data_IF_485180532895
#
_entry.id   IF_485180532895
#
_cell.length_a   1.000
_cell.length_b   1.000
_cell.length_c   1.000
_cell.angle_alpha   90.00
_cell.angle_beta   90.00
_cell.angle_gamma   90.00
#
_symmetry.space_group_name_H-M   'P 1'
#
loop_
_entity.id
_entity.type
_entity.pdbx_description
1 polymer ?
#
# COMPACT_ATOMS: atom_id res chain seq x y z
N UNK A 1 -55.72 -23.72 47.23
CA UNK A 1 -55.61 -22.06 47.54
C UNK A 1 -53.62 -22.53 48.11
N UNK A 2 -52.62 -22.25 47.41
CA UNK A 2 -51.85 -21.73 48.25
C UNK A 2 -51.24 -20.07 47.60
N UNK A 3 -49.94 -19.77 48.80
CA UNK A 3 -49.60 -18.33 48.90
C UNK A 3 -48.97 -18.01 47.80
N UNK A 4 -48.99 -17.00 47.15
CA UNK A 4 -47.67 -16.38 46.29
C UNK A 4 -47.23 -15.42 47.09
N UNK A 5 -45.86 -16.11 47.28
CA UNK A 5 -44.48 -15.08 47.55
C UNK A 5 -44.33 -14.03 46.74
N UNK A 6 -44.79 -12.94 46.73
CA UNK A 6 -43.36 -11.69 46.11
C UNK A 6 -42.20 -11.93 46.53
N UNK A 7 -41.18 -11.74 45.85
CA UNK A 7 -40.04 -11.67 45.98
C UNK A 7 -39.72 -10.31 45.87
N UNK A 8 -38.82 -9.62 46.67
CA UNK A 8 -38.22 -8.02 46.14
C UNK A 8 -37.68 -8.10 45.09
N UNK A 9 -37.82 -7.43 44.33
CA UNK A 9 -36.79 -7.37 43.06
C UNK A 9 -35.57 -6.14 43.42
N UNK A 10 -34.72 -6.10 43.70
CA UNK A 10 -33.23 -5.22 44.68
C UNK A 10 -33.24 -4.75 43.12
N UNK A 11 -33.21 -3.75 42.92
CA UNK A 11 -32.83 -3.01 41.97
C UNK A 11 -31.06 -2.53 41.77
N UNK A 12 -30.27 -3.42 41.91
CA UNK A 12 -28.87 -3.38 41.93
C UNK A 12 -28.74 -2.06 41.28
N UNK A 13 -27.88 -1.05 41.60
CA UNK A 13 -27.63 0.31 41.20
C UNK A 13 -26.33 -0.15 40.37
N UNK A 14 -26.48 0.58 39.19
CA UNK A 14 -25.21 -0.12 37.79
C UNK A 14 -24.69 1.12 38.39
N UNK A 15 -23.27 0.39 38.55
CA UNK A 15 -22.15 1.08 38.68
C UNK A 15 -22.10 2.49 37.32
N UNK A 16 -22.29 3.40 37.89
CA UNK A 16 -22.11 4.98 37.22
C UNK A 16 -20.56 4.83 36.69
N UNK A 17 -20.53 4.26 35.24
CA UNK A 17 -18.85 4.23 34.66
C UNK A 17 -18.91 5.75 34.59
N UNK A 18 -17.56 6.10 35.27
CA UNK A 18 -17.23 7.55 35.32
C UNK A 18 -17.07 7.84 33.80
N UNK A 19 -17.37 9.15 33.81
CA UNK A 19 -17.85 10.04 32.28
C UNK A 19 -16.76 10.99 31.71
N UNK A 20 -15.45 11.00 32.75
CA UNK A 20 -14.24 11.21 31.98
C UNK A 20 -14.00 10.25 30.73
N UNK A 21 -14.43 10.09 29.98
CA UNK A 21 -13.75 9.20 28.63
C UNK A 21 -13.23 9.87 27.82
N UNK A 22 -12.35 10.24 28.49
CA UNK A 22 -10.98 10.31 27.15
C UNK A 22 -11.12 9.23 26.85
N UNK A 23 -11.19 8.81 25.40
CA UNK A 23 -10.89 7.65 24.49
C UNK A 23 -9.63 6.94 24.56
N UNK A 24 -9.33 6.17 25.78
CA UNK A 24 -8.39 5.52 25.74
C UNK A 24 -7.29 4.70 24.74
N UNK A 25 -8.48 4.56 23.78
CA UNK A 25 -7.84 4.10 22.41
C UNK A 25 -6.53 5.17 21.62
N UNK A 26 -6.96 6.29 21.80
CA UNK A 26 -6.35 7.10 21.03
C UNK A 26 -5.03 7.81 21.48
N UNK A 27 -4.80 6.81 22.87
CA UNK A 27 -3.15 7.20 23.57
C UNK A 27 -2.34 6.20 23.68
N UNK A 28 -3.50 4.60 23.73
CA UNK A 28 -2.28 3.78 23.67
C UNK A 28 -2.38 2.93 22.86
N UNK A 29 -1.11 2.76 22.62
CA UNK A 29 -0.02 2.19 20.92
C UNK A 29 -0.42 1.09 20.74
N UNK A 30 -1.04 0.05 21.85
CA UNK A 30 -1.53 -1.05 21.42
C UNK A 30 -2.71 -1.34 21.03
N UNK A 31 -3.28 -0.28 21.33
CA UNK A 31 -5.52 -0.34 21.04
C UNK A 31 -5.70 -0.68 19.48
N UNK A 32 -6.89 -1.00 19.26
CA UNK A 32 -7.21 -1.65 17.65
C UNK A 32 -7.00 -0.03 17.13
N UNK A 33 -7.07 0.07 15.80
CA UNK A 33 -7.18 1.51 15.72
C UNK A 33 -7.56 1.47 13.72
N UNK A 34 -8.16 2.30 12.96
CA UNK A 34 -8.36 2.07 11.40
C UNK A 34 -7.74 3.27 10.72
N UNK A 35 -7.07 3.09 9.39
CA UNK A 35 -5.98 4.29 8.69
C UNK A 35 -6.85 4.95 7.87
N UNK A 36 -7.19 4.14 7.46
CA UNK A 36 -8.30 4.46 6.26
C UNK A 36 -9.41 5.94 6.33
N UNK A 37 -10.11 5.85 7.64
CA UNK A 37 -10.47 7.01 7.79
C UNK A 37 -9.78 8.06 8.73
N UNK A 38 -8.53 8.12 8.37
CA UNK A 38 -7.81 9.38 8.28
C UNK A 38 -7.44 10.52 7.66
N UNK A 39 -7.49 11.53 7.73
CA UNK A 39 -6.99 12.89 6.54
C UNK A 39 -5.93 12.73 6.89
N UNK A 40 -4.66 13.46 6.21
CA UNK A 40 -3.20 13.33 5.80
C UNK A 40 -2.83 14.41 7.09
N UNK A 41 -3.85 15.27 7.85
CA UNK A 41 -3.49 15.88 8.96
C UNK A 41 -3.33 15.56 10.34
N UNK A 42 -4.17 14.09 10.13
CA UNK A 42 -4.41 12.87 11.24
C UNK A 42 -3.02 12.17 11.40
N UNK A 43 -2.26 12.09 10.34
CA UNK A 43 -1.10 11.00 10.82
C UNK A 43 -0.61 10.95 11.56
N UNK A 44 -0.20 12.33 12.37
CA UNK A 44 0.54 12.65 13.53
C UNK A 44 0.45 11.74 14.56
N UNK A 45 -1.27 11.63 14.81
CA UNK A 45 -1.88 11.17 15.85
C UNK A 45 -1.61 9.82 16.04
N UNK A 46 -1.51 9.28 15.22
CA UNK A 46 -1.22 7.26 14.60
C UNK A 46 0.18 7.19 15.27
N UNK A 47 1.48 8.41 15.42
CA UNK A 47 2.97 7.92 15.25
C UNK A 47 3.09 7.11 16.30
N UNK A 48 2.75 7.14 17.70
CA UNK A 48 2.87 6.18 18.81
C UNK A 48 1.98 4.45 18.73
N UNK A 49 1.39 4.21 17.42
CA UNK A 49 0.37 2.93 17.03
C UNK A 49 1.84 2.19 16.70
N UNK A 50 1.80 0.73 17.66
CA UNK A 50 2.36 -0.05 17.28
C UNK A 50 2.14 -1.23 16.04
N UNK A 51 0.79 -1.61 16.55
CA UNK A 51 0.54 -2.55 15.50
C UNK A 51 -0.14 -1.98 14.30
N UNK A 52 -0.48 -2.77 13.42
CA UNK A 52 -0.78 -2.70 12.15
C UNK A 52 -1.87 -2.20 12.10
N UNK A 53 -3.35 -1.45 11.77
CA UNK A 53 -4.40 -0.83 11.24
C UNK A 53 -5.47 -2.10 11.27
N UNK A 54 -6.79 -2.50 11.88
CA UNK A 54 -7.61 -2.97 11.50
C UNK A 54 -8.23 -2.98 10.47
N UNK A 55 -8.00 -2.60 9.40
CA UNK A 55 -8.44 -1.87 8.30
C UNK A 55 -7.16 -2.84 7.32
N UNK A 56 -5.84 -3.39 7.79
CA UNK A 56 -4.88 -3.80 7.26
C UNK A 56 -5.44 -5.66 7.10
N UNK A 57 -6.17 -5.91 6.00
CA UNK A 57 -6.59 -6.95 5.68
C UNK A 57 -6.09 -7.69 4.51
N UNK A 58 -5.65 -8.85 4.44
CA UNK A 58 -5.06 -9.66 3.87
C UNK A 58 -5.55 -9.88 2.52
N UNK A 59 -7.00 -9.82 2.64
CA UNK A 59 -8.37 -9.86 1.45
C UNK A 59 -8.28 -8.96 0.36
N UNK A 60 -7.69 -7.69 0.52
CA UNK A 60 -7.57 -6.40 0.08
C UNK A 60 -6.56 -6.83 -0.77
N UNK A 61 -5.28 -7.79 -0.92
CA UNK A 61 -4.32 -7.90 -2.24
C UNK A 61 -5.31 -9.09 -2.79
N UNK A 62 -6.27 -9.57 -2.69
CA UNK A 62 -7.20 -10.55 -3.45
C UNK A 62 -6.56 -11.49 -4.33
N UNK A 63 -5.28 -12.17 -3.08
CA UNK A 63 -4.77 -13.64 -2.99
C UNK A 63 -5.04 -14.70 -3.51
N UNK A 64 -5.00 -15.53 -4.30
CA UNK A 64 -5.44 -16.66 -5.07
C UNK A 64 -5.20 -17.87 -4.30
N UNK A 65 -5.29 -19.00 -4.39
CA UNK A 65 -5.54 -20.03 -3.42
C UNK A 65 -4.53 -21.06 -3.02
N UNK A 66 -3.18 -20.50 -4.15
CA UNK A 66 -2.33 -20.96 -4.06
C UNK A 66 -0.92 -20.85 -3.16
N UNK A 67 -0.82 -21.56 -2.45
CA UNK A 67 0.67 -21.37 -1.47
C UNK A 67 1.33 -20.72 -2.41
N UNK A 68 1.81 -19.78 -2.57
CA UNK A 68 3.10 -18.84 -3.32
C UNK A 68 3.51 -17.99 -2.20
N UNK A 69 4.92 -17.51 -2.79
CA UNK A 69 5.69 -17.03 -2.07
C UNK A 69 5.35 -15.49 -2.02
N UNK A 70 4.69 -15.19 -2.87
CA UNK A 70 3.21 -14.00 -2.66
C UNK A 70 2.72 -14.27 -1.32
N UNK A 71 2.11 -15.42 -1.21
CA UNK A 71 1.17 -15.53 0.10
C UNK A 71 1.83 -15.61 1.34
N UNK A 72 2.82 -15.93 1.37
CA UNK A 72 3.94 -16.55 2.44
C UNK A 72 4.44 -14.71 2.77
N UNK A 73 4.93 -13.85 1.97
CA UNK A 73 5.11 -12.75 2.03
C UNK A 73 4.18 -11.83 3.15
N UNK A 74 3.45 -11.89 2.50
CA UNK A 74 2.03 -10.79 3.16
C UNK A 74 1.85 -11.84 4.62
N UNK A 75 1.42 -12.57 4.73
CA UNK A 75 1.31 -13.50 6.33
C UNK A 75 2.93 -13.06 6.88
N UNK A 76 4.20 -13.33 6.41
CA UNK A 76 5.42 -13.02 7.07
C UNK A 76 5.36 -11.94 7.21
N UNK A 77 5.38 -10.85 6.76
CA UNK A 77 4.63 -8.86 7.04
C UNK A 77 3.72 -8.74 7.97
N UNK A 78 2.92 -9.38 8.13
CA UNK A 78 1.72 -9.33 9.65
C UNK A 78 2.39 -9.83 10.31
N UNK A 79 3.19 -11.27 10.22
CA UNK A 79 3.93 -11.78 11.48
C UNK A 79 5.04 -10.38 12.19
N UNK A 80 5.41 -9.84 11.07
CA UNK A 80 7.29 -9.26 11.67
C UNK A 80 6.74 -7.71 11.46
N UNK A 81 5.27 -7.01 11.22
CA UNK A 81 5.40 -5.66 11.44
C UNK A 81 5.81 -5.16 12.76
N UNK A 82 6.46 -4.11 12.63
CA UNK A 82 6.99 -3.59 14.23
C UNK A 82 6.95 -2.17 13.81
N UNK A 83 5.70 -1.64 14.56
CA UNK A 83 5.49 0.04 14.59
C UNK A 83 7.00 0.67 15.27
N UNK A 84 7.66 -0.13 16.18
CA UNK A 84 9.02 0.96 16.59
C UNK A 84 9.68 1.24 15.35
N UNK A 85 10.10 -0.12 14.47
CA UNK A 85 10.83 -0.27 13.05
C UNK A 85 10.69 1.59 12.16
N UNK A 86 11.25 2.08 12.35
CA UNK A 86 10.87 3.30 11.31
C UNK A 86 10.46 2.94 9.87
N UNK A 87 11.10 1.53 9.47
CA UNK A 87 11.16 1.36 7.71
C UNK A 87 9.46 0.87 7.92
N UNK A 88 8.97 -0.11 9.12
CA UNK A 88 7.89 -0.51 8.95
C UNK A 88 6.91 0.61 9.20
N UNK A 89 6.74 1.56 9.98
CA UNK A 89 5.77 2.56 9.96
C UNK A 89 6.06 3.59 8.86
N UNK A 90 7.02 3.84 8.64
CA UNK A 90 7.00 4.93 7.54
C UNK A 90 6.25 4.14 5.83
N UNK A 91 6.59 2.72 6.07
CA UNK A 91 6.11 2.37 4.65
C UNK A 91 4.42 1.85 5.04
N UNK A 92 4.01 1.49 5.85
CA UNK A 92 2.85 1.95 6.36
C UNK A 92 1.79 4.20 6.07
N UNK A 93 2.73 4.59 6.42
CA UNK A 93 2.01 5.71 5.82
C UNK A 93 1.98 5.90 5.01
N UNK A 94 3.49 5.75 4.01
CA UNK A 94 3.35 6.34 2.29
C UNK A 94 2.35 5.02 1.80
N UNK A 95 2.24 4.09 1.79
CA UNK A 95 1.27 3.14 1.44
C UNK A 95 -0.26 3.81 1.83
N UNK A 96 -0.11 4.67 2.69
CA UNK A 96 -1.70 5.60 2.79
C UNK A 96 -1.94 6.58 2.10
N UNK A 97 -0.72 7.38 2.18
CA UNK A 97 -0.59 8.54 0.73
C UNK A 97 -0.42 8.04 -0.32
N UNK A 98 0.01 7.09 -0.92
CA UNK A 98 0.49 6.24 -2.15
C UNK A 98 -1.15 6.50 -2.54
N UNK A 99 -2.13 5.27 -2.13
CA UNK A 99 -3.34 5.39 -2.08
C UNK A 99 -4.30 6.27 -1.71
N UNK A 100 -4.27 7.99 -1.73
CA UNK A 100 -5.15 9.16 -1.75
C UNK A 100 -4.10 9.81 -3.21
N UNK A 101 -3.47 9.48 -3.93
CA UNK A 101 -2.91 9.74 -5.00
C UNK A 101 -3.62 9.34 -5.62
N UNK A 102 -4.25 7.52 -5.87
CA UNK A 102 -4.98 6.87 -6.83
C UNK A 102 -6.04 8.41 -7.07
N UNK A 103 -6.67 8.35 -8.64
CA UNK A 103 -5.84 6.86 -9.72
C UNK A 103 -4.59 7.78 -10.49
N UNK A 104 -3.96 8.76 -9.89
CA UNK A 104 -2.83 9.42 -10.71
C UNK A 104 -1.68 9.11 -10.33
N UNK A 105 -1.66 7.79 -10.21
CA UNK A 105 -0.40 6.86 -10.42
C UNK A 105 0.60 6.58 -11.22
N UNK A 106 0.32 6.95 -12.08
CA UNK A 106 1.27 6.46 -13.32
C UNK A 106 2.41 7.79 -13.75
N UNK A 107 3.06 7.51 -14.90
CA UNK A 107 4.27 8.02 -15.69
C UNK A 107 3.64 8.62 -16.78
N UNK A 108 4.48 9.43 -17.52
CA UNK A 108 4.48 9.68 -18.88
C UNK A 108 5.98 9.02 -19.42
N UNK A 109 5.72 8.97 -21.05
CA UNK A 109 6.95 8.26 -21.75
C UNK A 109 8.14 8.65 -20.75
N UNK A 110 9.42 7.89 -21.26
CA UNK A 110 10.77 7.97 -20.96
C UNK A 110 10.92 9.32 -22.18
N UNK A 111 11.49 10.51 -21.20
CA UNK A 111 12.03 11.48 -22.12
C UNK A 111 13.14 11.12 -22.69
N UNK A 112 13.31 12.10 -24.47
CA UNK A 112 14.49 11.70 -25.18
C UNK A 112 15.23 11.75 -24.48
N UNK A 113 15.60 12.43 -23.83
CA UNK A 113 17.19 12.45 -23.28
C UNK A 113 17.53 11.53 -22.16
N UNK A 114 17.09 10.52 -21.77
CA UNK A 114 16.97 9.81 -20.69
C UNK A 114 18.10 8.94 -20.94
N UNK A 115 18.93 8.30 -21.93
CA UNK A 115 19.42 7.92 -22.71
C UNK A 115 21.04 9.12 -22.13
N UNK A 116 20.76 9.79 -22.27
CA UNK A 116 22.27 11.11 -21.74
C UNK A 116 22.80 10.89 -19.98
N UNK A 117 21.53 10.40 -19.51
CA UNK A 117 21.89 10.15 -18.05
C UNK A 117 22.40 8.65 -17.87
N UNK A 118 23.00 7.92 -18.52
CA UNK A 118 23.25 6.61 -18.74
C UNK A 118 24.44 6.15 -17.98
N UNK A 119 24.87 5.75 -16.69
CA UNK A 119 26.03 5.72 -16.12
C UNK A 119 25.93 6.58 -14.41
N UNK A 120 24.72 7.35 -14.48
CA UNK A 120 24.78 8.30 -13.49
C UNK A 120 23.51 7.92 -12.56
N UNK A 121 23.63 6.87 -11.22
CA UNK A 121 22.31 6.32 -10.75
C UNK A 121 21.86 7.35 -9.84
N UNK A 122 22.84 8.68 -9.48
CA UNK A 122 21.47 9.86 -8.89
C UNK A 122 20.94 11.01 -9.85
N UNK A 123 21.40 11.12 -11.51
CA UNK A 123 20.84 12.07 -12.40
C UNK A 123 19.59 11.06 -12.47
N UNK A 124 19.15 9.63 -12.82
CA UNK A 124 18.40 8.88 -13.38
C UNK A 124 17.23 9.13 -12.34
N UNK A 125 17.78 8.66 -10.99
CA UNK A 125 16.87 8.75 -10.15
C UNK A 125 16.44 10.10 -9.51
N UNK A 126 17.45 11.15 -9.43
CA UNK A 126 16.38 12.56 -9.23
C UNK A 126 15.72 12.55 -10.09
N UNK A 127 15.91 12.32 -11.79
CA UNK A 127 14.77 13.02 -12.33
C UNK A 127 13.50 11.89 -12.23
N UNK A 128 13.58 10.74 -11.83
CA UNK A 128 12.18 9.62 -12.45
C UNK A 128 11.54 10.23 -10.82
N UNK A 129 12.11 10.78 -9.83
CA UNK A 129 11.45 11.58 -8.51
C UNK A 129 10.59 12.63 -8.88
N UNK A 130 11.24 13.25 -10.26
CA UNK A 130 10.40 15.06 -10.44
C UNK A 130 9.42 14.48 -11.70
N UNK A 131 9.07 13.33 -12.10
CA UNK A 131 8.21 13.37 -12.86
C UNK A 131 7.00 13.50 -12.49
N UNK A 132 6.07 13.92 -13.30
CA UNK A 132 4.71 14.52 -13.07
C UNK A 132 3.71 13.15 -12.78
N UNK A 133 2.82 13.15 -11.64
CA UNK A 133 2.08 12.04 -11.14
C UNK A 133 0.78 11.76 -12.36
N UNK A 134 0.80 11.01 -13.27
CA UNK A 134 -0.52 11.23 -13.93
C UNK A 134 -1.38 10.23 -14.17
N UNK A 135 -2.63 10.39 -14.08
CA UNK A 135 -3.75 9.43 -14.56
C UNK A 135 -3.35 8.39 -15.17
N UNK A 136 -3.69 7.02 -14.67
CA UNK A 136 -3.66 5.55 -14.94
C UNK A 136 -4.13 5.68 -16.73
N UNK A 137 -4.34 6.31 -16.83
CA UNK A 137 -5.51 6.27 -18.29
C UNK A 137 -4.11 7.38 -19.51
N UNK A 138 -3.90 8.29 -18.97
CA UNK A 138 -2.84 8.81 -19.88
C UNK A 138 -1.29 8.32 -19.99
N UNK A 139 -1.33 6.89 -19.32
CA UNK A 139 -0.16 6.26 -19.09
C UNK A 139 0.32 5.10 -20.90
N UNK A 140 1.48 4.94 -21.29
CA UNK A 140 1.50 4.28 -22.52
C UNK A 140 1.12 3.57 -22.56
N UNK A 141 0.98 2.28 -21.29
CA UNK A 141 0.34 0.96 -21.18
C UNK A 141 -1.34 1.04 -21.01
N UNK A 142 -2.06 2.14 -21.64
CA UNK A 142 -3.24 2.48 -21.63
C UNK A 142 -4.25 1.52 -22.28
N UNK A 143 -4.29 -0.39 -21.67
CA UNK A 143 -5.13 -1.13 -21.56
C UNK A 143 -5.66 -0.40 -20.07
N UNK A 144 -7.17 -0.13 -20.19
CA UNK A 144 -7.99 0.06 -19.44
C UNK A 144 -7.08 -0.92 -17.83
N UNK A 145 -6.50 -0.15 -16.84
CA UNK A 145 -5.92 -0.66 -15.84
C UNK A 145 -7.27 -0.85 -14.70
N UNK A 146 -8.09 -2.12 -14.48
CA UNK A 146 -8.83 -1.76 -13.38
C UNK A 146 -8.23 -2.03 -11.97
N UNK A 147 -9.54 -1.16 -11.05
CA UNK A 147 -8.57 -1.96 -9.80
C UNK A 147 -7.81 -0.80 -9.33
N UNK A 148 -7.60 0.30 -9.43
CA UNK A 148 -6.45 1.66 -9.62
C UNK A 148 -7.32 2.70 -8.49
N UNK A 149 -8.57 2.33 -8.49
CA UNK A 149 -9.08 3.19 -7.71
C UNK A 149 -9.80 2.92 -5.96
N UNK A 150 -8.92 1.80 -6.26
CA UNK A 150 -9.72 1.35 -4.57
C UNK A 150 -8.77 1.32 -3.45
N UNK A 151 -8.43 2.16 -2.54
CA UNK A 151 -7.53 3.15 -1.55
C UNK A 151 -6.82 1.84 -0.82
N UNK A 152 -7.69 0.68 -0.51
CA UNK A 152 -7.17 -0.22 1.06
C UNK A 152 -6.28 -0.96 0.19
N UNK A 153 -6.35 -2.17 -1.18
CA UNK A 153 -5.53 -2.72 -1.52
C UNK A 153 -4.19 -1.94 -1.71
N UNK A 154 -3.91 -1.01 -1.62
CA UNK A 154 -2.43 0.08 -1.69
C UNK A 154 -1.82 0.36 -0.57
N UNK A 155 -2.82 0.11 1.04
CA UNK A 155 -2.10 0.21 2.25
C UNK A 155 -1.59 -1.13 2.26
N UNK A 156 -2.26 -2.34 1.84
CA UNK A 156 -1.93 -3.43 2.35
C UNK A 156 -0.44 -3.86 1.35
N UNK A 157 -0.63 -3.97 -0.23
CA UNK A 157 0.53 -4.43 -1.12
C UNK A 157 1.22 -3.29 -0.84
N UNK A 158 1.45 -2.22 -0.90
CA UNK A 158 2.55 -1.18 -1.09
C UNK A 158 3.00 -1.68 0.03
N UNK A 159 2.38 -1.59 1.64
CA UNK A 159 3.32 -1.50 2.86
C UNK A 159 4.26 -3.53 2.79
N UNK A 160 3.23 -3.84 2.31
CA UNK A 160 3.91 -5.52 2.20
C UNK A 160 5.46 -5.29 1.20
N UNK A 161 4.75 -4.31 0.19
CA UNK A 161 6.13 -4.45 -0.76
C UNK A 161 7.66 -3.65 -0.08
N UNK A 162 7.14 -2.69 0.15
CA UNK A 162 8.39 -1.80 0.81
C UNK A 162 9.05 -2.77 2.12
N UNK A 163 8.69 -3.03 3.02
CA UNK A 163 8.67 -4.24 4.04
C UNK A 163 9.65 -5.24 3.67
N UNK A 164 8.78 -6.51 2.86
CA UNK A 164 9.43 -7.65 2.21
C UNK A 164 11.28 -7.21 1.62
N UNK A 165 10.74 -5.94 0.62
CA UNK A 165 12.06 -5.42 -0.19
C UNK A 165 13.02 -5.30 0.48
N UNK A 166 12.90 -4.67 1.60
CA UNK A 166 13.88 -4.30 2.51
C UNK A 166 15.02 -5.03 3.33
N UNK A 167 13.94 -6.53 3.95
CA UNK A 167 14.35 -7.32 4.53
C UNK A 167 15.06 -8.64 4.05
N UNK A 168 16.40 -8.89 4.08
CA UNK A 168 16.51 -9.77 3.52
C UNK A 168 16.19 -11.68 3.48
N UNK A 169 15.52 -11.34 4.99
CA UNK A 169 15.21 -12.77 5.27
C UNK A 169 13.51 -12.91 5.11
N UNK A 170 12.73 -12.09 4.52
CA UNK A 170 11.24 -12.26 3.79
C UNK A 170 11.19 -13.05 3.04
N UNK A 171 9.97 -13.84 2.41
CA UNK A 171 10.08 -14.55 1.62
C UNK A 171 10.13 -14.40 0.22
N UNK A 172 9.90 -13.10 -0.04
CA UNK A 172 10.14 -12.52 -1.38
C UNK A 172 11.46 -12.28 -1.56
N UNK A 173 12.35 -11.72 -0.50
CA UNK A 173 13.79 -11.63 -1.07
C UNK A 173 14.84 -13.08 -0.83
N UNK A 174 14.31 -14.15 -0.30
CA UNK A 174 14.97 -15.61 -0.20
C UNK A 174 14.49 -15.74 -1.87
N UNK A 175 12.78 -15.81 -2.44
CA UNK A 175 12.99 -15.51 -3.86
C UNK A 175 13.26 -15.07 -4.84
N UNK A 176 13.66 -14.00 -4.78
CA UNK A 176 15.10 -13.13 -5.50
C UNK A 176 16.53 -14.20 -5.82
N UNK A 177 16.58 -14.19 -3.98
CA UNK A 177 18.17 -14.75 -4.40
C UNK A 177 18.16 -15.86 -5.30
N UNK A 178 16.88 -17.02 -5.30
CA UNK A 178 17.42 -18.00 -5.55
C UNK A 178 16.74 -17.71 -7.09
N UNK A 179 16.48 -16.80 -7.65
CA UNK A 179 15.78 -16.74 -9.03
C UNK A 179 16.52 -15.51 -9.89
N UNK A 180 18.05 -15.47 -9.51
CA UNK A 180 18.54 -14.37 -10.51
C UNK A 180 18.06 -13.06 -10.23
N UNK A 181 17.64 -12.52 -8.89
CA UNK A 181 16.96 -11.35 -8.76
C UNK A 181 15.45 -11.25 -9.28
N UNK A 182 15.26 -12.11 -10.11
CA UNK A 182 13.80 -11.89 -10.32
C UNK A 182 12.76 -11.84 -9.68
N UNK A 183 11.98 -10.78 -9.33
CA UNK A 183 10.09 -11.00 -8.76
C UNK A 183 9.77 -11.59 -9.02
N UNK A 184 9.98 -12.44 -10.47
CA UNK A 184 8.71 -13.47 -11.08
C UNK A 184 7.56 -13.00 -10.77
N UNK A 185 6.34 -13.88 -10.82
CA UNK A 185 4.75 -13.64 -10.66
C UNK A 185 4.38 -11.96 -9.38
N UNK A 186 5.15 -11.91 -9.40
CA UNK A 186 5.10 -10.99 -7.99
C UNK A 186 4.25 -9.73 -8.49
N UNK A 187 5.91 -9.34 -9.48
CA UNK A 187 6.07 -8.29 -10.94
C UNK A 187 4.16 -8.38 -11.72
N UNK A 188 3.92 -9.19 -12.57
CA UNK A 188 2.72 -9.30 -12.88
C UNK A 188 1.58 -9.52 -12.03
N UNK A 189 1.26 -9.73 -10.12
CA UNK A 189 0.45 -9.56 -9.74
C UNK A 189 0.24 -8.09 -9.08
N UNK A 190 1.01 -7.19 -9.13
CA UNK A 190 1.12 -5.54 -8.48
C UNK A 190 1.50 -4.86 -9.52
N UNK A 191 2.32 -5.30 -10.63
CA UNK A 191 2.47 -4.49 -11.62
C UNK A 191 1.32 -3.15 -12.49
N UNK A 192 0.33 -4.13 -12.58
CA UNK A 192 -1.01 -3.59 -12.71
C UNK A 192 -1.76 -2.64 -12.08
N UNK A 193 -1.68 -2.03 -10.96
CA UNK A 193 -1.56 -1.34 -9.79
C UNK A 193 -0.49 -0.28 -9.63
N UNK A 194 0.72 0.13 -10.55
CA UNK A 194 1.67 0.62 -10.02
C UNK A 194 2.69 -0.04 -8.47
N UNK A 195 2.37 -0.68 -8.58
CA UNK A 195 3.43 -1.48 -7.35
C UNK A 195 4.34 -2.01 -7.85
N UNK A 196 5.30 -0.72 -8.59
CA UNK A 196 6.46 -1.61 -9.36
C UNK A 196 7.68 -0.48 -8.98
N UNK A 197 8.53 -0.76 -9.54
CA UNK A 197 10.26 -0.37 -9.77
C UNK A 197 10.25 1.41 -9.65
N UNK A 198 9.76 1.52 -10.73
CA UNK A 198 9.80 3.37 -10.58
C UNK A 198 8.78 3.87 -9.79
N UNK A 199 7.90 3.61 -9.31
CA UNK A 199 7.31 4.21 -8.01
C UNK A 199 8.04 4.09 -6.72
N UNK A 200 8.65 2.70 -6.73
CA UNK A 200 9.10 2.47 -5.60
C UNK A 200 10.84 3.95 -5.47
N UNK A 201 11.38 4.14 -6.87
CA UNK A 201 12.49 4.64 -6.98
C UNK A 201 11.85 6.38 -6.29
N UNK A 202 10.29 6.58 -7.41
CA UNK A 202 9.67 7.59 -7.18
C UNK A 202 9.28 8.48 -5.79
N UNK A 203 9.14 7.39 -4.79
CA UNK A 203 8.98 7.51 -3.25
C UNK A 203 10.08 7.89 -2.66
N UNK A 204 11.13 7.32 -3.24
CA UNK A 204 12.29 7.84 -2.73
C UNK A 204 13.24 5.83 -1.57
N UNK A 205 12.63 5.06 -2.27
CA UNK A 205 13.12 3.79 -1.15
C UNK A 205 13.72 3.02 -2.16
N UNK A 206 14.14 3.31 -3.61
CA UNK A 206 15.01 2.90 -4.34
C UNK A 206 15.78 3.55 -4.92
N UNK A 207 16.96 3.15 -5.90
CA UNK A 207 17.51 3.82 -6.48
C UNK A 207 17.40 3.44 -8.31
N UNK A 208 17.29 4.32 -9.31
CA UNK A 208 17.20 3.92 -10.73
C UNK A 208 18.50 4.40 -11.17
N UNK A 209 19.48 2.82 -11.52
CA UNK A 209 20.92 2.79 -12.12
C UNK A 209 20.50 3.35 -13.87
N UNK A 210 19.97 2.54 -14.60
CA UNK A 210 19.63 2.52 -15.69
C UNK A 210 18.11 3.19 -16.37
N UNK A 211 17.83 3.87 -17.77
CA UNK A 211 16.79 4.00 -18.46
C UNK A 211 15.63 3.30 -18.41
N UNK A 212 15.88 1.97 -18.51
CA UNK A 212 15.18 0.51 -18.61
C UNK A 212 14.04 0.86 -17.09
N UNK A 213 14.24 1.73 -16.23
CA UNK A 213 13.24 2.04 -15.20
C UNK A 213 12.11 2.62 -16.03
N UNK A 214 12.44 2.97 -17.30
CA UNK A 214 10.58 3.38 -17.51
C UNK A 214 9.87 2.11 -18.12
N UNK A 215 10.41 1.27 -18.47
CA UNK A 215 9.68 0.19 -19.54
C UNK A 215 9.73 -1.09 -18.57
N UNK A 216 10.85 -1.93 -19.05
CA UNK A 216 11.07 -3.48 -18.04
C UNK A 216 11.80 -3.64 -17.14
N UNK A 217 11.95 -2.90 -16.04
CA UNK A 217 13.28 -2.56 -15.22
C UNK A 217 13.84 -4.16 -14.14
N UNK A 218 14.84 -4.72 -14.51
CA UNK A 218 15.11 -5.73 -13.51
C UNK A 218 15.45 -5.30 -12.79
N UNK A 219 16.12 -5.89 -11.21
CA UNK A 219 16.21 -5.57 -10.62
C UNK A 219 17.65 -5.66 -9.95
N UNK A 220 18.67 -5.17 -9.71
CA UNK A 220 19.94 -4.96 -9.07
C UNK A 220 20.48 -3.98 -9.19
N UNK A 221 21.77 -3.68 -8.33
CA UNK A 221 22.81 -2.63 -8.89
C UNK A 221 23.37 -2.14 -10.06
N UNK A 222 23.58 -3.81 -10.88
CA UNK A 222 24.07 -3.69 -12.06
C UNK A 222 23.13 -3.77 -13.14
N UNK A 223 21.62 -3.61 -12.71
CA UNK A 223 20.68 -3.48 -14.12
C UNK A 223 19.94 -2.16 -13.71
N UNK A 224 18.64 -2.21 -13.75
CA UNK A 224 17.60 -0.86 -14.01
C UNK A 224 17.68 -0.10 -12.68
N UNK A 225 17.47 -1.11 -11.49
CA UNK A 225 17.03 -0.07 -10.22
C UNK A 225 17.60 -1.17 -8.97
N UNK A 226 17.68 -0.68 -7.87
CA UNK A 226 17.79 -1.82 -6.83
C UNK A 226 16.88 -0.97 -5.35
N UNK A 227 16.66 -1.32 -4.24
CA UNK A 227 16.25 -0.80 -2.93
C UNK A 227 17.68 -0.23 -2.51
N UNK A 228 17.35 0.95 -1.77
CA UNK A 228 18.54 1.69 -0.83
C UNK A 228 18.90 0.38 0.57
N UNK A 229 20.07 0.43 0.81
CA UNK A 229 20.42 0.59 1.61
C UNK A 229 19.61 0.32 2.80
N UNK A 230 19.10 -0.48 3.51
CA UNK A 230 18.61 -0.56 5.22
C UNK A 230 18.91 1.10 5.68
N UNK A 231 20.10 1.31 6.04
CA UNK A 231 19.92 2.00 7.13
C UNK A 231 19.87 3.14 6.17
N UNK A 232 20.29 3.83 4.95
CA UNK A 232 19.79 5.12 3.82
C UNK A 232 18.18 4.93 4.28
N UNK A 233 17.58 3.72 4.13
CA UNK A 233 15.79 3.90 4.09
C UNK A 233 15.44 3.78 5.36
N UNK A 234 16.01 3.62 6.14
CA UNK A 234 15.85 4.04 7.77
C UNK A 234 15.61 5.72 7.92
N UNK A 235 17.40 6.07 7.74
CA UNK A 235 17.15 7.33 7.46
C UNK A 235 16.32 8.11 7.21
N UNK A 236 15.71 8.00 5.74
CA UNK A 236 14.76 8.57 5.34
C UNK A 236 13.57 7.95 5.48
N UNK A 237 13.11 7.30 6.25
CA UNK A 237 12.23 6.76 6.76
C UNK A 237 11.90 7.69 8.22
N UNK A 238 12.82 7.86 9.49
CA UNK A 238 12.95 9.13 10.27
C UNK A 238 13.06 9.90 10.13
N UNK A 239 13.28 11.01 8.64
CA UNK A 239 13.30 12.22 8.11
C UNK A 239 11.61 12.25 8.54
N UNK A 240 11.61 11.49 7.32
CA UNK A 240 9.88 12.13 7.42
C UNK A 240 8.75 11.36 7.89
N UNK A 241 9.10 10.57 9.21
CA UNK A 241 8.39 11.20 10.40
C UNK A 241 8.87 12.02 11.24
N UNK A 242 9.77 12.82 11.08
CA UNK A 242 10.39 13.66 11.91
C UNK A 242 9.12 14.99 11.26
N UNK A 243 9.73 14.86 9.84
CA UNK A 243 8.32 15.96 9.53
C UNK A 243 7.24 15.80 9.47
N UNK A 244 6.28 14.55 10.03
CA UNK A 244 4.67 14.52 10.53
C UNK A 244 4.73 15.14 11.67
N UNK A 245 5.88 14.85 12.68
CA UNK A 245 5.66 15.53 14.18
C UNK A 245 5.66 16.97 14.44
N UNK A 246 6.59 17.26 13.04
CA UNK A 246 6.85 18.62 13.26
C UNK A 246 5.13 19.54 13.73
N UNK A 247 5.38 21.02 13.04
CA UNK A 247 4.25 21.72 13.54
C UNK A 247 3.36 21.73 12.31
N UNK A 248 2.06 22.43 12.73
CA UNK A 248 0.91 22.36 11.75
C UNK A 248 0.87 22.19 10.29
N UNK A 249 2.24 22.53 9.89
CA UNK A 249 2.39 21.75 8.49
C UNK A 249 3.18 20.26 8.20
N UNK A 250 3.75 19.55 9.44
CA UNK A 250 4.35 18.81 9.06
C UNK A 250 3.92 17.76 7.88
N UNK A 251 2.80 16.81 8.14
CA UNK A 251 2.26 16.33 6.91
C UNK A 251 1.88 16.61 5.80
N UNK A 252 1.88 18.31 5.63
CA UNK A 252 2.19 18.78 4.31
C UNK A 252 3.76 18.30 3.96
N UNK A 253 4.53 19.08 4.27
CA UNK A 253 5.97 18.77 4.11
C UNK A 253 6.60 17.02 3.96
N UNK A 254 6.57 16.94 5.11
CA UNK A 254 6.09 14.77 4.79
C UNK A 254 5.43 14.54 3.57
N UNK A 255 4.20 15.09 3.04
CA UNK A 255 3.77 14.36 1.82
C UNK A 255 4.64 15.12 0.77
N UNK A 256 5.27 16.05 0.53
CA UNK A 256 5.79 16.72 -0.41
C UNK A 256 7.44 16.45 -0.68
N UNK A 257 7.80 15.48 0.71
CA UNK A 257 9.78 14.81 0.49
C UNK A 257 9.39 13.92 0.08
N UNK A 258 8.06 13.17 -0.05
CA UNK A 258 7.92 11.92 -1.01
C UNK A 258 7.09 11.30 -2.38
N UNK A 259 6.15 12.69 -2.39
CA UNK A 259 5.69 12.79 -3.49
C UNK A 259 5.71 14.53 -4.48
N UNK A 260 6.56 15.30 -3.83
CA UNK A 260 6.58 16.93 -3.98
C UNK A 260 5.63 17.36 -3.94
N UNK A 261 5.93 18.91 -4.69
CA UNK A 261 5.00 19.76 -4.04
C UNK A 261 3.63 19.35 -4.60
N UNK A 262 3.59 19.46 -5.91
CA UNK A 262 1.90 19.25 -6.96
C UNK A 262 1.38 18.31 -5.87
N UNK A 263 1.65 17.28 -5.64
CA UNK A 263 0.67 16.24 -5.32
C UNK A 263 0.43 16.46 -3.79
N UNK A 264 1.23 16.60 -2.92
CA UNK A 264 1.58 17.83 -1.22
C UNK A 264 -0.07 18.56 -1.39
N UNK A 265 0.19 19.61 -2.40
CA UNK A 265 -0.77 20.66 -2.24
C UNK A 265 -2.25 20.61 -2.87
N UNK A 266 -2.70 19.46 -3.68
CA UNK A 266 -3.65 18.62 -4.42
C UNK A 266 -4.04 17.88 -3.08
N UNK A 267 -3.44 17.34 -2.30
CA UNK A 267 -4.06 16.37 -1.38
C UNK A 267 -4.45 17.16 0.51
N UNK A 268 -3.56 18.02 0.41
CA UNK A 268 -3.91 19.30 1.38
C UNK A 268 -5.14 19.99 1.19
N UNK A 269 -5.56 20.57 -0.06
CA UNK A 269 -6.49 20.55 -0.49
C UNK A 269 -7.45 19.85 -0.06
N UNK A 270 -7.69 18.60 -0.98
CA UNK A 270 -8.89 17.58 -0.66
C UNK A 270 -9.40 17.63 0.87
N UNK A 271 -7.99 17.57 2.21
CA UNK A 271 -8.44 17.16 3.37
C UNK A 271 -8.93 18.79 3.81
N UNK A 272 -8.83 19.40 3.27
CA UNK A 272 -9.53 20.46 4.39
C UNK A 272 -11.10 20.92 3.38
N UNK A 273 -11.36 20.35 2.19
CA UNK A 273 -12.76 20.92 1.45
C UNK A 273 -13.56 19.37 2.34
N UNK A 274 -13.02 18.17 2.31
CA UNK A 274 -13.82 17.14 3.27
C UNK A 274 -13.86 17.25 4.98
N UNK A 275 -13.26 18.14 5.51
CA UNK A 275 -13.53 18.28 6.96
C UNK A 275 -14.82 19.04 7.33
N UNK A 276 -15.43 19.98 6.17
CA UNK A 276 -16.43 21.02 6.64
C UNK A 276 -17.80 20.21 6.22
N UNK A 277 -17.97 19.10 5.63
CA UNK A 277 -19.40 18.20 5.85
C UNK A 277 -19.83 16.97 6.87
N UNK A 278 -19.00 16.67 7.76
CA UNK A 278 -18.85 15.41 8.57
C UNK A 278 -18.71 15.42 10.02
N UNK A 279 -18.40 16.32 10.43
CA UNK A 279 -18.67 16.64 12.22
C UNK A 279 -19.83 17.02 12.29
N UNK A 280 -21.28 16.20 11.66
CA UNK A 280 -22.30 15.84 12.29
C UNK A 280 -22.35 14.74 13.34
N UNK A 281 -22.14 14.35 14.36
CA UNK A 281 -22.49 13.98 15.77
C UNK A 281 -23.42 12.43 15.17
N UNK A 282 -22.19 11.66 14.65
CA UNK A 282 -22.91 10.07 14.64
C UNK A 282 -22.34 9.61 15.57
N UNK A 283 -23.31 9.00 16.30
CA UNK A 283 -23.45 7.62 17.31
C UNK A 283 -23.22 6.70 16.40
N UNK A 284 -22.06 5.55 17.07
CA UNK A 284 -21.74 4.09 16.58
C UNK A 284 -23.18 3.75 16.39
N UNK A 285 -23.89 3.31 15.41
CA UNK A 285 -24.39 2.78 14.40
C UNK A 285 -23.89 1.61 14.29
N UNK A 286 -23.95 0.18 15.15
CA UNK A 286 -23.05 -0.94 14.87
C UNK A 286 -23.38 -1.82 13.40
N UNK A 287 -22.44 -1.92 12.52
CA UNK A 287 -22.79 -2.02 11.33
C UNK A 287 -23.79 -3.12 11.31
N UNK A 288 -24.60 -2.78 10.47
CA UNK A 288 -26.15 -3.83 9.54
C UNK A 288 -25.11 -5.49 9.49
N UNK A 289 -25.44 -6.57 10.46
CA UNK A 289 -24.84 -8.07 9.90
C UNK A 289 -25.47 -8.45 8.77
N UNK A 290 -24.32 -8.76 7.88
CA UNK A 290 -24.16 -9.14 6.58
C UNK A 290 -24.53 -10.64 6.25
N UNK A 291 -25.74 -11.06 6.53
CA UNK A 291 -26.43 -12.17 5.93
C UNK A 291 -25.48 -12.60 4.53
N UNK A 292 -24.20 -13.02 4.66
CA UNK A 292 -23.79 -14.14 2.91
C UNK A 292 -24.57 -14.86 2.82
N UNK A 293 -26.18 -14.75 2.18
CA UNK A 293 -27.10 -15.86 1.58
C UNK A 293 -25.79 -16.50 0.20
N UNK A 294 -25.12 -17.29 0.26
CA UNK A 294 -24.63 -18.03 -1.09
C UNK A 294 -25.46 -18.50 -1.83
N UNK A 295 -25.45 -17.39 -2.80
CA UNK A 295 -25.82 -18.00 -4.31
C UNK A 295 -24.82 -18.45 -5.73
N UNK A 296 -24.98 -19.78 -5.15
CA UNK A 296 -24.21 -20.71 -6.14
C UNK A 296 -25.32 -20.84 -7.23
N UNK A 297 -24.78 -20.42 -8.48
CA UNK A 297 -25.23 -20.61 -9.68
C UNK A 297 -24.31 -19.83 -10.76
N UNK A 298 -23.31 -20.57 -11.16
CA UNK A 298 -22.83 -20.62 -12.62
C UNK A 298 -22.25 -21.68 -12.68
N UNK A 299 -22.73 -22.12 -14.39
CA UNK A 299 -22.65 -23.25 -15.05
C UNK A 299 -20.99 -23.58 -15.05
N UNK A 300 -20.34 -24.43 -15.20
CA UNK A 300 -19.44 -25.25 -15.93
C UNK A 300 -19.66 -25.35 -17.45
N UNK A 301 -18.97 -24.31 -17.88
CA UNK A 301 -18.46 -24.19 -19.37
C UNK A 301 -17.32 -25.40 -19.58
N UNK A 302 -17.49 -26.53 -20.00
CA UNK A 302 -15.95 -27.04 -20.02
C UNK A 302 -15.48 -26.68 -21.23
N UNK A 303 -13.88 -26.41 -20.64
CA UNK A 303 -13.26 -25.54 -21.51
C UNK A 303 -12.53 -27.13 -22.67
N UNK A 304 -12.76 -26.89 -23.56
CA UNK A 304 -12.00 -27.76 -24.29
C UNK A 304 -10.48 -27.08 -24.54
N UNK A 305 -9.50 -28.17 -23.87
CA UNK A 305 -8.17 -27.80 -23.62
C UNK A 305 -8.01 -28.25 -25.84
N UNK A 306 -7.82 -27.21 -26.16
CA UNK A 306 -7.57 -27.36 -27.61
C UNK A 306 -5.53 -27.62 -26.93
N UNK A 307 -5.17 -28.47 -27.50
CA UNK A 307 -3.94 -28.69 -27.46
C UNK A 307 -3.02 -27.87 -28.86
N UNK A 308 -2.74 -27.22 -28.53
CA UNK A 308 -2.02 -25.90 -29.62
C UNK A 308 -0.39 -27.51 -30.27
N UNK A 309 -0.58 -27.48 -31.53
CA UNK A 309 0.56 -28.09 -31.93
C UNK A 309 1.78 -27.58 -31.74
N UNK A 310 2.76 -28.40 -31.88
CA UNK A 310 4.28 -27.09 -31.13
C UNK A 310 4.65 -26.24 -32.50
N UNK A 311 3.97 -26.05 -33.84
CA UNK A 311 3.86 -25.19 -34.55
C UNK A 311 3.53 -23.73 -34.47
N UNK A 312 2.01 -24.53 -33.85
CA UNK A 312 1.20 -23.20 -33.14
C UNK A 312 1.72 -22.16 -32.20
N UNK A 313 1.94 -23.23 -31.50
CA UNK A 313 2.93 -22.42 -30.13
C UNK A 313 4.14 -21.99 -30.56
N UNK A 314 4.96 -22.09 -31.97
CA UNK A 314 6.59 -21.55 -32.07
C UNK A 314 5.80 -20.21 -32.85
N UNK A 315 4.73 -20.19 -33.14
CA UNK A 315 4.38 -18.83 -34.02
C UNK A 315 3.73 -17.96 -33.06
N UNK A 316 2.81 -18.10 -32.09
CA UNK A 316 2.95 -17.62 -30.94
C UNK A 316 3.96 -16.89 -30.56
N UNK A 317 5.14 -17.92 -30.29
CA UNK A 317 6.35 -17.35 -29.93
C UNK A 317 7.37 -16.04 -30.73
N UNK A 318 6.90 -16.51 -32.06
CA UNK A 318 7.44 -15.86 -32.82
C UNK A 318 6.65 -14.21 -33.32
N UNK A 319 5.46 -14.50 -32.97
CA UNK A 319 4.45 -12.80 -33.26
C UNK A 319 4.67 -12.13 -31.77
N UNK A 320 5.08 -12.53 -30.62
CA UNK A 320 5.82 -11.53 -29.58
C UNK A 320 7.64 -11.19 -29.53
N UNK A 321 8.21 -11.50 -30.71
CA UNK A 321 9.64 -11.04 -30.36
C UNK A 321 9.46 -10.06 -31.88
N UNK A 322 8.33 -9.46 -32.51
CA UNK A 322 8.53 -8.38 -33.21
C UNK A 322 7.78 -7.44 -32.38
#
# INVERSE_FOLDING_TARGET
>A
MLPRYSVPQEQAAMPRVPRDGRDTTLVDAEAPWCINSLTIGELPTILHKHKLPNDFLISHASLGSAESYISATYHWVIKHYDGASPIHKFALLVSYLFSRVAPKLGHGGAPNNISTMKGSTKDITEHVRQVAWVPAAETKSSSSRKGVTKTLPFIVMITTTIIALSDPLSPLRKYMAAHNNSLGPWSQKHGSKFINAFNLVRMGVAYAHAPAIYGSPKYGSMHAWSMKAPLEIAAYAKRFISLLKSNANGPYEATKLVFGTTIASSLNRRSVSSGGMSRGTGLSRSPPRQTFENKRKREHGEIEELELTDDELFEVKRRRRL
#
